data_IF_441005020715
#
_entry.id   IF_441005020715
#
_cell.length_a   1.000
_cell.length_b   1.000
_cell.length_c   1.000
_cell.angle_alpha   90.00
_cell.angle_beta   90.00
_cell.angle_gamma   90.00
#
_symmetry.space_group_name_H-M   'P 1'
#
loop_
_entity.id
_entity.type
_entity.pdbx_description
1 polymer ?
#
# COMPACT_ATOMS: atom_id res chain seq x y z
N UNK A 1 -5.52 -19.87 -12.08
CA UNK A 1 -4.58 -19.22 -10.85
C UNK A 1 -5.52 -18.28 -10.12
N UNK A 2 -5.61 -18.00 -8.96
CA UNK A 2 -6.72 -17.27 -8.29
C UNK A 2 -7.39 -15.97 -8.75
N UNK A 3 -6.38 -15.29 -9.67
CA UNK A 3 -6.64 -14.04 -9.99
C UNK A 3 -6.60 -13.82 -11.30
N UNK A 4 -6.23 -14.53 -12.27
CA UNK A 4 -6.17 -14.85 -13.40
C UNK A 4 -5.18 -14.05 -14.10
N UNK A 5 -3.91 -14.23 -13.38
CA UNK A 5 -2.73 -13.25 -13.84
C UNK A 5 -1.91 -14.78 -14.22
N UNK A 6 -2.56 -14.61 -15.95
CA UNK A 6 -1.76 -15.94 -16.76
C UNK A 6 -0.99 -15.97 -17.62
N UNK A 7 -1.13 -14.47 -18.21
CA UNK A 7 -0.59 -14.17 -19.75
C UNK A 7 1.26 -13.88 -18.94
N UNK A 8 2.04 -13.85 -20.19
CA UNK A 8 3.73 -13.51 -19.25
C UNK A 8 3.48 -11.94 -19.65
N UNK A 9 2.89 -10.97 -20.07
CA UNK A 9 2.53 -9.97 -20.23
C UNK A 9 1.99 -9.29 -18.71
N UNK A 10 0.86 -10.05 -18.23
CA UNK A 10 0.01 -9.48 -17.24
C UNK A 10 1.00 -9.97 -15.84
N UNK A 11 1.69 -11.33 -16.13
CA UNK A 11 2.72 -11.85 -14.58
C UNK A 11 4.24 -10.49 -14.85
N UNK A 12 4.40 -9.82 -16.15
CA UNK A 12 5.72 -9.16 -16.10
C UNK A 12 5.06 -7.77 -15.24
N UNK A 13 4.24 -7.34 -15.74
CA UNK A 13 3.13 -6.12 -15.42
C UNK A 13 3.14 -6.35 -14.24
N UNK A 14 2.78 -7.07 -13.33
CA UNK A 14 2.13 -7.49 -11.81
C UNK A 14 3.52 -7.33 -11.15
N UNK A 15 4.37 -8.16 -11.51
CA UNK A 15 5.42 -8.11 -10.48
C UNK A 15 6.42 -6.85 -10.97
N UNK A 16 6.65 -6.35 -11.77
CA UNK A 16 6.45 -4.88 -11.93
C UNK A 16 6.67 -3.47 -10.70
N UNK A 17 4.96 -3.82 -10.76
CA UNK A 17 4.35 -2.65 -10.23
C UNK A 17 4.34 -3.33 -8.84
N UNK A 18 3.96 -4.19 -8.59
CA UNK A 18 4.21 -5.09 -7.05
C UNK A 18 5.79 -4.80 -6.25
N UNK A 19 6.74 -5.09 -7.37
CA UNK A 19 8.29 -4.87 -6.60
C UNK A 19 8.13 -3.67 -6.65
N UNK A 20 7.74 -2.45 -7.08
CA UNK A 20 7.91 -1.39 -6.91
C UNK A 20 7.29 -1.03 -5.74
N UNK A 21 6.00 -0.97 -5.98
CA UNK A 21 4.81 -0.77 -4.17
C UNK A 21 5.67 -1.38 -2.68
N UNK A 22 6.12 -2.45 -3.07
CA UNK A 22 6.92 -2.44 -1.43
C UNK A 22 8.32 -3.02 -1.45
N UNK A 23 9.10 -1.92 -2.28
CA UNK A 23 10.59 -1.72 -2.26
C UNK A 23 11.06 -2.67 -2.43
N UNK A 24 10.57 -3.62 -3.10
CA UNK A 24 11.15 -5.10 -3.87
C UNK A 24 11.21 -6.02 -3.23
N UNK A 25 10.27 -6.39 -2.78
CA UNK A 25 9.26 -7.19 -1.94
C UNK A 25 10.05 -7.56 -0.60
N UNK A 26 10.47 -6.10 0.18
CA UNK A 26 10.84 -5.98 1.49
C UNK A 26 10.11 -5.40 2.22
N UNK A 27 8.84 -4.24 2.12
CA UNK A 27 8.08 -4.01 2.92
C UNK A 27 6.89 -4.77 2.75
N UNK A 28 6.27 -5.17 4.07
CA UNK A 28 4.67 -5.70 3.86
C UNK A 28 3.91 -4.89 4.79
N UNK A 29 4.60 -3.78 5.63
CA UNK A 29 3.68 -2.80 6.31
C UNK A 29 4.71 -1.33 6.19
N UNK A 30 3.46 -0.63 6.47
CA UNK A 30 3.82 0.99 5.84
C UNK A 30 4.52 1.46 7.66
N UNK A 31 5.39 2.39 7.76
CA UNK A 31 6.01 2.72 8.74
C UNK A 31 5.56 4.45 9.52
N UNK A 32 5.34 5.03 10.27
CA UNK A 32 4.77 6.55 10.79
C UNK A 32 6.36 7.04 11.53
N UNK A 33 6.93 6.50 11.07
CA UNK A 33 8.37 7.10 11.96
C UNK A 33 9.38 7.90 11.03
N UNK A 34 8.44 8.98 10.94
CA UNK A 34 8.97 10.46 10.15
C UNK A 34 9.05 11.51 11.09
N UNK A 35 10.07 12.14 10.83
CA UNK A 35 10.74 13.23 11.27
C UNK A 35 9.38 14.76 11.61
N UNK A 36 9.13 15.70 12.22
CA UNK A 36 8.59 16.59 12.33
C UNK A 36 8.26 17.30 11.34
N UNK A 37 9.41 17.89 10.48
CA UNK A 37 9.48 18.35 9.72
C UNK A 37 8.57 17.91 8.18
N UNK A 38 8.79 16.52 7.96
CA UNK A 38 8.30 15.46 6.92
C UNK A 38 7.00 15.47 7.10
N UNK A 39 5.93 15.03 8.63
CA UNK A 39 4.73 14.79 8.50
C UNK A 39 3.73 15.31 7.46
N UNK A 40 3.97 16.96 7.82
CA UNK A 40 2.74 17.49 7.10
C UNK A 40 2.67 17.77 5.83
N UNK A 41 3.83 17.37 4.69
CA UNK A 41 4.31 17.08 3.68
C UNK A 41 3.58 15.51 3.26
N UNK A 42 3.73 14.58 4.07
CA UNK A 42 3.56 12.97 4.17
C UNK A 42 1.71 12.88 4.58
N UNK A 43 1.05 13.79 5.39
CA UNK A 43 -0.35 13.86 5.36
C UNK A 43 -0.89 14.71 6.15
N UNK A 44 -1.10 15.11 4.99
CA UNK A 44 -2.02 16.69 5.50
C UNK A 44 -2.91 17.14 6.48
N UNK A 45 -3.67 16.25 7.36
CA UNK A 45 -4.05 15.88 8.46
C UNK A 45 -3.36 16.41 9.74
N UNK A 46 -2.12 15.63 9.84
CA UNK A 46 -1.11 16.18 10.97
C UNK A 46 -0.57 17.92 10.74
N UNK A 47 -1.19 18.60 11.38
CA UNK A 47 -0.74 19.95 10.69
C UNK A 47 0.36 20.00 11.68
N UNK A 48 1.44 21.13 11.01
CA UNK A 48 2.54 21.73 11.93
C UNK A 48 2.50 21.53 13.56
N UNK A 49 1.42 21.64 13.93
CA UNK A 49 1.36 22.10 15.51
C UNK A 49 1.66 20.80 16.13
N UNK A 50 0.18 19.86 15.40
CA UNK A 50 0.10 18.14 15.76
C UNK A 50 1.64 17.68 15.44
N UNK A 51 2.57 17.73 14.20
CA UNK A 51 3.85 17.68 13.88
C UNK A 51 4.61 17.74 14.68
N UNK A 52 4.94 18.80 15.17
CA UNK A 52 5.96 19.19 16.46
C UNK A 52 5.70 18.29 17.93
N UNK A 53 5.08 17.83 18.35
CA UNK A 53 4.65 17.09 19.41
C UNK A 53 4.81 15.62 18.72
N UNK A 54 4.51 15.08 17.88
CA UNK A 54 3.92 13.52 17.35
C UNK A 54 5.25 13.02 16.42
N UNK A 55 5.96 14.15 15.49
CA UNK A 55 7.08 13.29 14.78
C UNK A 55 8.80 12.78 15.66
N UNK A 56 9.54 12.81 14.87
CA UNK A 56 10.68 12.39 15.55
C UNK A 56 11.47 13.68 16.31
N UNK A 57 11.43 13.24 17.52
CA UNK A 57 12.16 14.64 17.97
C UNK A 57 13.66 14.59 18.33
N UNK A 58 14.72 15.68 18.29
CA UNK A 58 15.70 15.44 18.85
C UNK A 58 16.61 14.50 19.50
N UNK A 59 17.35 13.14 19.24
CA UNK A 59 17.85 12.64 20.27
C UNK A 59 16.86 11.25 19.58
N UNK A 60 16.14 11.02 19.34
CA UNK A 60 15.20 9.85 18.79
C UNK A 60 15.64 9.00 17.85
N UNK A 61 15.99 8.05 17.82
CA UNK A 61 16.29 7.13 16.59
C UNK A 61 15.08 6.30 15.94
N UNK A 62 14.07 6.76 16.76
CA UNK A 62 12.34 6.05 16.29
C UNK A 62 11.21 7.03 17.11
N UNK A 63 10.64 7.24 16.08
CA UNK A 63 9.26 7.82 16.82
C UNK A 63 8.90 6.53 17.92
N UNK A 64 8.64 6.92 19.27
CA UNK A 64 7.97 5.53 20.08
C UNK A 64 6.23 5.77 19.38
N UNK A 65 5.91 3.93 19.90
CA UNK A 65 5.11 3.40 19.12
C UNK A 65 3.53 4.37 19.35
N UNK A 66 3.76 4.68 20.28
CA UNK A 66 2.28 5.61 21.00
C UNK A 66 2.00 6.54 19.96
N UNK A 67 3.02 7.75 20.00
CA UNK A 67 2.95 8.55 18.97
C UNK A 67 3.06 8.34 17.03
N UNK A 68 3.52 7.23 16.93
CA UNK A 68 2.97 6.29 15.73
C UNK A 68 2.11 6.21 15.35
N UNK A 69 1.33 5.12 16.35
CA UNK A 69 -0.02 5.13 16.41
C UNK A 69 -1.47 6.33 16.00
N UNK A 70 -0.51 7.50 16.85
CA UNK A 70 -1.67 8.90 17.27
C UNK A 70 -1.26 9.56 15.69
N UNK A 71 -0.29 9.15 15.31
CA UNK A 71 0.01 9.94 13.49
C UNK A 71 -0.75 8.77 12.82
N UNK A 72 -1.01 7.78 13.00
CA UNK A 72 -1.89 6.94 11.61
C UNK A 72 -3.46 7.22 12.06
N UNK A 73 -3.36 7.12 13.36
CA UNK A 73 -5.39 7.72 13.58
C UNK A 73 -5.36 9.11 13.49
N UNK A 74 -4.72 9.67 13.62
CA UNK A 74 -4.97 11.40 12.95
C UNK A 74 -4.99 11.34 11.53
N UNK A 75 -4.04 11.00 10.78
CA UNK A 75 -4.01 10.57 9.16
C UNK A 75 -5.16 10.34 8.29
N UNK A 76 -5.31 9.16 9.06
CA UNK A 76 -6.77 8.43 8.90
C UNK A 76 -8.05 8.32 9.26
N UNK A 77 -8.09 9.05 10.16
CA UNK A 77 -9.84 9.27 10.84
C UNK A 77 -10.93 9.66 9.68
N UNK A 78 -12.23 9.13 9.86
CA UNK A 78 -12.92 9.38 9.11
C UNK A 78 -12.98 9.53 7.45
N UNK A 79 -12.47 8.39 7.17
CA UNK A 79 -11.73 8.23 6.27
C UNK A 79 -11.74 6.48 5.35
N UNK A 80 -12.98 6.36 4.66
CA UNK A 80 -13.23 4.71 3.84
C UNK A 80 -13.23 3.93 4.82
N UNK A 81 -14.27 4.23 5.65
CA UNK A 81 -14.81 3.18 6.53
C UNK A 81 -13.78 3.85 8.09
N UNK A 82 -13.32 4.33 7.97
CA UNK A 82 -12.48 4.32 9.35
C UNK A 82 -13.03 5.24 10.68
N UNK A 83 -13.55 4.65 11.56
CA UNK A 83 -13.83 6.21 12.82
C UNK A 83 -13.08 7.37 13.02
N UNK A 84 -13.23 7.95 13.92
CA UNK A 84 -12.49 9.51 14.26
C UNK A 84 -11.41 9.10 14.91
N UNK A 85 -10.46 9.79 15.12
CA UNK A 85 -8.88 9.47 15.95
C UNK A 85 -9.33 8.71 16.99
N UNK A 86 -10.20 8.72 17.64
CA UNK A 86 -10.63 7.89 19.05
C UNK A 86 -10.59 6.68 18.60
N UNK A 87 -10.69 6.03 17.46
CA UNK A 87 -11.35 4.80 17.46
C UNK A 87 -10.22 3.93 17.26
N UNK A 88 -9.34 4.61 16.82
CA UNK A 88 -7.83 3.52 16.77
C UNK A 88 -7.77 3.05 15.34
N UNK A 89 -8.54 3.46 14.15
CA UNK A 89 -9.36 2.73 12.93
C UNK A 89 -8.22 3.32 12.19
N UNK A 90 -7.26 4.02 12.01
CA UNK A 90 -6.39 4.80 11.46
C UNK A 90 -5.05 3.72 11.43
N UNK A 91 -4.35 2.96 13.05
CA UNK A 91 -3.15 2.62 13.34
C UNK A 91 -3.68 0.77 13.10
N UNK A 92 -4.86 0.50 13.14
CA UNK A 92 -5.46 -0.43 13.11
C UNK A 92 -5.97 -1.22 11.44
N UNK A 93 -6.60 0.19 10.52
CA UNK A 93 -6.17 -0.33 9.58
C UNK A 93 -5.14 0.48 8.16
N UNK A 94 -4.03 0.80 9.07
CA UNK A 94 -2.83 1.08 8.05
C UNK A 94 -2.57 0.27 7.22
N UNK A 95 -1.87 1.02 6.06
CA UNK A 95 -1.21 0.22 5.01
C UNK A 95 -0.29 -1.37 5.44
N UNK A 96 -0.54 -2.31 4.82
CA UNK A 96 -0.06 -3.48 4.75
C UNK A 96 0.05 -4.36 3.33
N UNK A 97 -0.05 -5.49 3.58
CA UNK A 97 0.59 -6.27 2.39
C UNK A 97 1.76 -5.68 0.91
N UNK A 98 1.86 -6.32 0.27
CA UNK A 98 2.23 -6.07 -0.91
C UNK A 98 2.55 -4.08 -1.82
N UNK A 99 0.97 -4.28 -1.66
CA UNK A 99 0.37 -3.25 -2.46
C UNK A 99 -0.46 -1.68 -1.94
N UNK A 100 0.10 -2.14 -0.25
CA UNK A 100 -0.49 -1.41 0.80
C UNK A 100 -2.08 -1.14 0.74
N UNK A 101 -2.67 -2.39 1.26
CA UNK A 101 -3.92 -2.01 1.70
C UNK A 101 -4.06 -1.16 2.65
N UNK A 102 -5.00 0.19 2.90
CA UNK A 102 -5.34 0.75 3.87
C UNK A 102 -6.57 0.59 3.94
N UNK A 103 -7.56 2.00 5.37
CA UNK A 103 -8.74 1.85 5.90
C UNK A 103 -9.15 0.76 5.30
N UNK A 104 -10.60 0.61 6.80
CA UNK A 104 -11.38 -0.56 7.09
C UNK A 104 -12.36 -1.09 5.60
N UNK A 105 -12.53 0.12 4.95
CA UNK A 105 -13.50 -0.44 4.04
C UNK A 105 -12.48 -1.37 2.81
N UNK A 106 -11.52 -1.27 2.84
CA UNK A 106 -10.67 -2.10 1.96
C UNK A 106 -10.12 -3.32 2.49
N UNK A 107 -9.85 -3.46 3.65
CA UNK A 107 -9.57 -4.52 4.79
C UNK A 107 -11.31 -5.46 4.65
N UNK A 108 -12.29 -5.03 4.58
CA UNK A 108 -13.69 -5.76 4.68
C UNK A 108 -13.59 -6.59 3.22
N UNK A 109 -13.35 -5.42 2.14
CA UNK A 109 -13.74 -6.23 0.67
C UNK A 109 -12.39 -6.93 0.36
N UNK A 110 -11.40 -6.77 0.85
CA UNK A 110 -10.00 -7.56 0.81
C UNK A 110 -10.26 -9.16 1.37
N UNK A 111 -10.75 -9.17 2.87
CA UNK A 111 -10.95 -10.13 3.29
C UNK A 111 -12.40 -10.74 2.72
N UNK A 112 -13.55 -10.49 2.61
CA UNK A 112 -14.35 -10.86 2.13
C UNK A 112 -13.77 -11.75 0.51
N UNK A 113 -12.68 -10.89 0.22
CA UNK A 113 -12.61 -12.34 -1.31
C UNK A 113 -11.65 -12.61 -1.25
N UNK A 114 -10.54 -12.78 0.09
CA UNK A 114 -9.84 -13.72 0.22
C UNK A 114 -10.62 -15.08 1.51
N UNK A 115 -11.37 -14.63 1.87
CA UNK A 115 -12.45 -15.88 3.10
C UNK A 115 -11.25 -15.62 4.10
N UNK A 116 -10.93 -14.11 4.32
CA UNK A 116 -10.18 -13.83 5.54
C UNK A 116 -10.64 -12.68 6.34
N UNK A 117 -10.97 -13.04 7.97
CA UNK A 117 -11.14 -12.15 8.91
C UNK A 117 -10.46 -10.85 8.90
N UNK A 118 -10.06 -9.93 7.98
CA UNK A 118 -8.90 -9.16 7.95
C UNK A 118 -9.49 -7.61 8.57
N UNK A 119 -10.78 -7.89 9.53
CA UNK A 119 -11.44 -6.66 9.71
C UNK A 119 -10.90 -7.09 11.54
N UNK A 120 -11.10 -8.28 12.23
CA UNK A 120 -10.63 -8.72 13.54
C UNK A 120 -9.01 -9.15 13.17
N UNK A 121 -8.46 -9.33 12.17
CA UNK A 121 -6.85 -9.73 11.97
C UNK A 121 -6.20 -9.27 11.36
N UNK A 122 -5.80 -8.01 10.89
CA UNK A 122 -5.70 -7.37 9.93
C UNK A 122 -3.87 -7.49 9.58
N UNK A 123 -3.12 -7.73 10.58
CA UNK A 123 -1.68 -8.42 10.54
C UNK A 123 -1.86 -9.82 9.95
N UNK A 124 -2.52 -10.27 9.63
CA UNK A 124 -2.43 -11.41 8.28
C UNK A 124 -2.18 -10.74 7.26
N UNK A 125 -2.21 -9.50 6.39
CA UNK A 125 -1.88 -9.11 5.91
C UNK A 125 -0.29 -8.91 5.46
N UNK A 126 0.34 -9.26 7.08
CA UNK A 126 1.89 -8.88 7.34
C UNK A 126 2.97 -10.43 6.67
N UNK A 127 1.92 -11.14 6.38
CA UNK A 127 2.30 -12.68 5.92
C UNK A 127 2.59 -13.06 4.54
N UNK A 128 3.71 -13.39 4.40
CA UNK A 128 4.05 -13.28 2.81
C UNK A 128 2.71 -13.68 1.90
N UNK A 129 2.58 -14.90 2.37
CA UNK A 129 1.43 -15.74 1.91
C UNK A 129 0.06 -14.95 1.11
N UNK A 130 -0.75 -13.95 2.68
CA UNK A 130 -1.93 -12.88 2.05
C UNK A 130 -1.63 -11.44 1.86
N UNK A 131 -0.16 -10.90 1.81
CA UNK A 131 0.56 -9.95 1.49
C UNK A 131 0.14 -10.18 -0.37
N UNK A 132 0.70 -11.38 -0.86
CA UNK A 132 1.05 -11.85 -2.19
C UNK A 132 -0.59 -12.07 -2.54
N UNK A 133 -1.64 -12.52 -1.83
CA UNK A 133 -2.92 -12.83 -2.12
C UNK A 133 -3.55 -11.56 -2.45
N UNK A 134 -3.41 -10.36 -1.74
CA UNK A 134 -3.89 -9.20 -1.52
C UNK A 134 -3.74 -8.62 -2.83
N UNK A 135 -2.26 -8.30 -3.24
CA UNK A 135 -2.12 -7.65 -4.31
C UNK A 135 -2.70 -8.56 -5.57
N UNK A 136 -3.05 -10.05 -6.11
CA UNK A 136 -3.32 -10.69 -6.98
C UNK A 136 -4.77 -10.39 -6.41
N UNK A 137 -5.33 -9.71 -5.19
CA UNK A 137 -6.72 -9.59 -5.20
C UNK A 137 -7.07 -7.90 -6.00
N UNK A 138 -6.62 -6.96 -5.75
CA UNK A 138 -6.17 -5.44 -6.08
C UNK A 138 -5.73 -5.34 -7.41
N UNK A 139 -5.13 -6.50 -8.01
CA UNK A 139 -4.83 -6.33 -9.63
C UNK A 139 -6.32 -6.68 -10.53
N UNK A 140 -6.84 -7.91 -9.79
CA UNK A 140 -8.27 -8.19 -10.32
C UNK A 140 -9.17 -7.85 -9.94
N UNK A 141 -9.24 -7.00 -9.10
CA UNK A 141 -10.43 -5.86 -8.55
C UNK A 141 -10.21 -4.07 -9.51
N UNK A 142 -9.13 -3.96 -10.05
CA UNK A 142 -9.04 -2.86 -10.65
C UNK A 142 -8.85 -3.25 -12.26
N UNK A 143 -9.01 -4.01 -12.47
CA UNK A 143 -8.94 -4.71 -13.72
C UNK A 143 -7.34 -4.56 -14.94
N UNK A 144 -6.30 -4.61 -13.88
CA UNK A 144 -5.03 -4.24 -14.34
C UNK A 144 -4.62 -5.67 -15.17
N UNK A 145 -4.93 -6.84 -15.48
CA UNK A 145 -5.09 -7.50 -16.49
C UNK A 145 -5.14 -6.98 -17.73
N UNK A 146 -6.48 -6.26 -18.03
CA UNK A 146 -7.14 -6.21 -19.58
C UNK A 146 -5.76 -5.09 -20.25
N UNK A 147 -5.45 -4.55 -19.07
CA UNK A 147 -4.25 -3.41 -19.21
C UNK A 147 -3.03 -3.63 -19.66
N UNK A 148 -2.65 -4.67 -18.90
CA UNK A 148 -1.51 -5.83 -19.11
C UNK A 148 -1.51 -6.02 -20.34
N UNK A 149 -2.67 -6.52 -20.41
CA UNK A 149 -2.29 -7.51 -22.22
C UNK A 149 -2.45 -6.20 -23.25
N UNK A 150 -3.18 -4.92 -22.89
CA UNK A 150 -2.90 -4.21 -24.08
C UNK A 150 -1.93 -3.59 -24.03
N UNK A 151 -0.86 -3.98 -23.39
CA UNK A 151 0.68 -2.67 -23.32
C UNK A 151 0.82 -1.33 -22.71
N UNK A 152 -0.86 -1.43 -21.59
CA UNK A 152 -0.76 0.08 -21.41
C UNK A 152 -0.17 0.03 -20.14
N UNK A 153 0.87 0.02 -19.72
CA UNK A 153 1.68 -0.42 -18.64
C UNK A 153 1.47 1.06 -17.61
N UNK A 154 1.33 2.70 -18.43
CA UNK A 154 1.62 3.31 -17.77
C UNK A 154 -0.35 4.30 -17.12
N UNK A 155 -1.18 3.37 -17.65
CA UNK A 155 -2.14 3.06 -17.41
C UNK A 155 -2.69 2.43 -16.31
N UNK A 156 -1.90 1.69 -16.18
CA UNK A 156 -2.11 0.86 -14.71
C UNK A 156 -1.17 1.44 -13.71
N UNK A 157 0.44 2.17 -14.01
CA UNK A 157 0.44 2.98 -12.63
C UNK A 157 -0.37 3.71 -12.57
N UNK A 158 -0.89 4.87 -13.51
CA UNK A 158 -2.23 5.73 -13.06
C UNK A 158 -2.94 5.30 -12.49
N UNK A 159 -3.41 3.78 -12.48
CA UNK A 159 -4.77 3.52 -11.89
C UNK A 159 -4.00 2.76 -10.13
N UNK A 160 -2.88 2.67 -10.22
CA UNK A 160 -1.91 2.17 -8.76
C UNK A 160 -2.19 2.94 -7.82
N UNK A 161 -1.40 4.51 -8.45
CA UNK A 161 -0.78 5.59 -7.71
C UNK A 161 -1.45 6.69 -8.16
N UNK A 162 -2.37 7.28 -8.59
CA UNK A 162 -2.86 8.35 -9.21
C UNK A 162 -2.60 9.13 -10.18
N UNK A 163 -3.39 10.17 -10.55
CA UNK A 163 -2.76 10.62 -11.62
C UNK A 163 -1.15 11.76 -11.73
N UNK A 164 -0.73 11.73 -10.89
CA UNK A 164 0.73 12.06 -10.36
C UNK A 164 1.89 10.88 -11.09
N UNK A 165 1.44 10.10 -11.20
CA UNK A 165 2.39 8.45 -11.50
C UNK A 165 3.42 9.24 -10.79
N UNK A 166 4.05 9.09 -9.80
CA UNK A 166 4.95 9.38 -9.01
C UNK A 166 5.72 7.71 -8.77
N UNK A 167 7.08 8.02 -9.33
CA UNK A 167 7.98 6.09 -9.27
C UNK A 167 7.87 5.52 -10.92
N UNK A 168 7.10 6.57 -11.94
CA UNK A 168 6.59 5.45 -13.04
C UNK A 168 8.01 4.91 -13.97
N UNK A 169 9.15 6.41 -14.09
CA UNK A 169 10.17 5.81 -14.78
C UNK A 169 10.81 4.49 -13.99
N UNK A 170 10.83 3.99 -12.33
CA UNK A 170 11.67 3.14 -11.97
C UNK A 170 10.48 1.86 -12.06
N UNK A 171 8.97 2.16 -12.24
CA UNK A 171 8.27 0.84 -13.06
C UNK A 171 8.73 0.39 -13.85
N UNK A 172 8.80 1.53 -15.29
CA UNK A 172 9.00 0.76 -16.45
C UNK A 172 10.00 0.02 -16.78
N UNK A 173 11.05 0.80 -15.68
CA UNK A 173 12.64 -0.28 -15.88
C UNK A 173 12.05 -1.85 -15.19
N UNK A 174 12.10 -1.56 -14.23
CA UNK A 174 11.23 -3.13 -13.84
C UNK A 174 10.64 -3.74 -14.64
N UNK A 175 9.31 -3.50 -15.54
CA UNK A 175 8.38 -4.04 -16.27
C UNK A 175 9.62 -4.47 -17.31
N UNK A 176 10.84 -3.20 -17.95
CA UNK A 176 11.19 -4.12 -19.17
C UNK A 176 12.51 -5.30 -18.27
N UNK A 177 12.64 -5.33 -17.40
CA UNK A 177 13.57 -6.49 -16.81
C UNK A 177 12.73 -7.79 -16.37
N UNK A 178 11.39 -7.80 -16.21
CA UNK A 178 10.42 -8.45 -15.69
C UNK A 178 10.04 -8.83 -17.17
N UNK A 179 9.75 -8.18 -18.49
CA UNK A 179 9.70 -8.89 -19.37
C UNK A 179 10.94 -9.90 -19.98
N UNK A 180 11.80 -9.39 -20.00
CA UNK A 180 13.04 -10.15 -20.17
C UNK A 180 13.28 -11.00 -19.74
N UNK A 181 13.21 -11.35 -18.60
CA UNK A 181 13.29 -12.61 -17.57
C UNK A 181 11.99 -13.54 -18.20
N UNK A 182 11.03 -13.09 -18.18
CA UNK A 182 9.84 -14.31 -18.23
C UNK A 182 9.80 -14.47 -20.18
N UNK A 183 10.65 -13.87 -21.01
CA UNK A 183 10.38 -14.37 -22.18
C UNK A 183 9.04 -13.50 -22.76
N UNK A 184 8.36 -12.15 -22.24
CA UNK A 184 6.92 -11.70 -22.48
C UNK A 184 7.18 -10.87 -23.58
#
# INVERSE_FOLDING_TARGET
>A
MRFGISTLAQQAAFIAQIGHESGGFTRVTESFNYAVAALPAMFSRVTPPLAATLGRQPGERVVPLERQQRIANIAYANRYGNGDAASGDGWRYRGRGLKQITFLANYRECGHALDLDLVARPELLERDEYAALSAGWYWWAFGLGKLADAGKFDEITRRINGPAMEGAEPRRTRWAVAKQALGA
#
